data_IF_833584666050
#
_entry.id   IF_833584666050
#
_cell.length_a   1.000
_cell.length_b   1.000
_cell.length_c   1.000
_cell.angle_alpha   90.00
_cell.angle_beta   90.00
_cell.angle_gamma   90.00
#
_symmetry.space_group_name_H-M   'P 1'
#
loop_
_entity.id
_entity.type
_entity.pdbx_description
1 polymer ?
#
# COMPACT_ATOMS: atom_id res chain seq x y z
N UNK A 1 23.78 -21.13 5.21
CA UNK A 1 23.18 -19.54 5.26
C UNK A 1 24.34 -18.80 4.01
N UNK A 2 23.79 -18.44 3.16
CA UNK A 2 24.42 -17.55 2.10
C UNK A 2 25.26 -16.64 2.45
N UNK A 3 26.51 -16.57 2.16
CA UNK A 3 27.17 -15.15 2.67
C UNK A 3 26.37 -13.79 2.28
N UNK A 4 25.73 -13.43 1.34
CA UNK A 4 25.18 -12.38 1.11
C UNK A 4 23.57 -11.81 2.09
N UNK A 5 23.28 -12.85 2.55
CA UNK A 5 22.19 -12.92 3.73
C UNK A 5 22.99 -12.15 5.24
N UNK A 6 24.00 -11.95 5.21
CA UNK A 6 24.50 -11.50 6.33
C UNK A 6 25.14 -10.17 6.42
N UNK A 7 25.32 -9.59 4.75
CA UNK A 7 25.54 -7.94 4.44
C UNK A 7 24.17 -7.70 4.60
N UNK A 8 22.89 -7.80 4.17
CA UNK A 8 21.81 -7.03 3.85
C UNK A 8 21.00 -7.58 4.80
N UNK A 9 19.89 -6.76 4.80
CA UNK A 9 18.60 -7.12 5.36
C UNK A 9 17.59 -7.49 3.93
N UNK A 10 17.49 -8.43 3.62
CA UNK A 10 16.44 -8.85 2.75
C UNK A 10 15.25 -8.87 2.88
N UNK A 11 15.14 -8.87 4.16
CA UNK A 11 13.60 -9.59 4.78
C UNK A 11 12.54 -8.77 4.44
N UNK A 12 12.81 -7.44 4.75
CA UNK A 12 11.82 -6.62 4.81
C UNK A 12 11.72 -5.79 3.35
N UNK A 13 12.54 -6.05 2.40
CA UNK A 13 13.00 -6.11 0.95
C UNK A 13 11.80 -6.84 0.40
N UNK A 14 11.78 -8.02 0.65
CA UNK A 14 11.14 -8.80 -0.14
C UNK A 14 9.57 -8.55 0.90
N UNK A 15 9.38 -8.77 1.75
CA UNK A 15 8.30 -8.72 2.58
C UNK A 15 6.99 -7.11 1.57
N UNK A 16 8.04 -6.09 1.43
CA UNK A 16 7.36 -4.67 0.85
C UNK A 16 7.29 -5.50 -0.97
N UNK A 17 7.88 -6.28 -1.55
CA UNK A 17 7.87 -6.30 -2.57
C UNK A 17 7.17 -6.95 -2.86
N UNK A 18 6.75 -8.34 -2.42
CA UNK A 18 5.49 -9.05 -2.15
C UNK A 18 3.75 -8.37 -2.16
N UNK A 19 4.50 -7.40 -0.83
CA UNK A 19 2.96 -6.72 -0.73
C UNK A 19 2.50 -5.06 -1.97
N UNK A 20 3.94 -5.22 -2.58
CA UNK A 20 3.72 -4.57 -3.84
C UNK A 20 2.72 -4.89 -5.08
N UNK A 21 3.28 -6.08 -5.36
CA UNK A 21 2.21 -7.02 -6.16
C UNK A 21 0.96 -7.41 -5.83
N UNK A 22 1.01 -7.58 -4.31
CA UNK A 22 -0.48 -7.58 -4.16
C UNK A 22 -1.41 -6.45 -3.94
N UNK A 23 -1.10 -5.24 -3.36
CA UNK A 23 -1.67 -4.04 -3.85
C UNK A 23 -2.07 -3.64 -4.55
N UNK A 24 -0.97 -3.84 -5.68
CA UNK A 24 -1.06 -3.34 -7.16
C UNK A 24 -2.07 -4.28 -7.79
N UNK A 25 -2.74 -5.38 -7.58
CA UNK A 25 -3.40 -6.02 -7.89
C UNK A 25 -4.94 -5.47 -7.30
N UNK A 26 -4.86 -5.57 -6.11
CA UNK A 26 -5.97 -5.15 -5.52
C UNK A 26 -6.39 -3.66 -5.65
N UNK A 27 -5.65 -2.54 -5.89
CA UNK A 27 -6.26 -1.23 -6.14
C UNK A 27 -6.22 -1.28 -7.79
N UNK A 28 -5.94 -1.86 -8.48
CA UNK A 28 -5.98 -1.59 -9.84
C UNK A 28 -7.52 -2.70 -10.20
N UNK A 29 -7.97 -3.67 -9.55
CA UNK A 29 -9.30 -4.55 -9.69
C UNK A 29 -10.18 -3.61 -9.09
N UNK A 30 -9.84 -2.61 -8.14
CA UNK A 30 -11.21 -1.78 -7.63
C UNK A 30 -11.38 -0.47 -8.85
N UNK A 31 -9.77 -0.20 -9.00
CA UNK A 31 -10.07 0.67 -10.42
C UNK A 31 -10.80 0.31 -11.63
N UNK A 32 -10.69 -1.09 -11.48
CA UNK A 32 -11.84 -1.43 -13.02
C UNK A 32 -12.96 -1.40 -13.09
N UNK A 33 -13.55 -2.00 -11.50
CA UNK A 33 -14.79 -1.86 -10.94
C UNK A 33 -15.48 -0.38 -11.08
N UNK A 34 -14.84 0.30 -10.47
CA UNK A 34 -14.93 1.91 -10.54
C UNK A 34 -15.22 2.57 -11.82
N UNK A 35 -14.35 2.03 -12.30
CA UNK A 35 -14.56 2.35 -14.02
C UNK A 35 -15.57 1.76 -14.59
N UNK A 36 -15.72 0.43 -14.21
CA UNK A 36 -17.30 -0.25 -14.74
C UNK A 36 -18.40 0.55 -14.08
N UNK A 37 -18.62 0.96 -12.94
CA UNK A 37 -19.67 1.95 -12.42
C UNK A 37 -20.51 3.31 -12.95
N UNK A 38 -19.04 3.84 -13.99
CA UNK A 38 -19.09 4.70 -14.49
C UNK A 38 -19.41 4.51 -15.92
N UNK A 39 -20.10 3.19 -16.54
CA UNK A 39 -20.62 2.42 -17.89
C UNK A 39 -22.21 2.30 -17.14
N UNK A 40 -22.09 1.63 -16.07
CA UNK A 40 -23.01 0.58 -15.89
C UNK A 40 -23.47 1.14 -14.40
N UNK A 41 -24.24 1.91 -13.94
CA UNK A 41 -24.48 2.82 -12.92
C UNK A 41 -25.08 1.54 -11.42
N UNK A 42 -25.92 0.58 -12.17
CA UNK A 42 -26.64 -0.46 -11.64
C UNK A 42 -25.25 -1.12 -10.50
N UNK A 43 -24.33 -1.04 -10.76
CA UNK A 43 -23.24 -1.46 -10.10
C UNK A 43 -22.71 -0.75 -9.10
N UNK A 44 -23.46 0.08 -8.76
CA UNK A 44 -23.46 0.99 -7.37
C UNK A 44 -24.45 0.24 -6.19
N UNK A 45 -23.72 -0.39 -5.64
CA UNK A 45 -24.72 -0.99 -4.63
C UNK A 45 -24.35 -1.15 -2.93
N UNK A 46 -24.61 -0.21 -2.22
CA UNK A 46 -24.55 -0.38 -0.81
C UNK A 46 -22.84 0.49 -0.16
N UNK A 47 -21.76 -0.22 0.14
CA UNK A 47 -20.67 0.23 0.73
C UNK A 47 -20.07 0.21 -0.92
N UNK A 48 -20.31 -0.17 -2.09
CA UNK A 48 -19.37 -0.72 -2.82
C UNK A 48 -19.53 0.77 -3.91
N UNK A 49 -20.54 1.45 -3.28
CA UNK A 49 -20.82 3.15 -4.36
C UNK A 49 -19.70 3.43 -4.63
N UNK A 50 -19.85 4.07 -6.38
CA UNK A 50 -18.81 4.71 -6.53
C UNK A 50 -17.61 5.80 -5.56
N UNK A 51 -18.28 6.85 -5.17
CA UNK A 51 -17.91 7.80 -4.29
C UNK A 51 -16.96 7.04 -3.24
N UNK A 52 -17.76 6.20 -2.59
CA UNK A 52 -16.51 5.42 -1.63
C UNK A 52 -15.63 4.88 -1.90
N UNK A 53 -15.78 4.09 -3.23
CA UNK A 53 -14.66 3.25 -3.55
C UNK A 53 -13.65 3.85 -4.48
N UNK A 54 -14.23 4.71 -4.76
CA UNK A 54 -12.94 5.72 -6.10
C UNK A 54 -12.05 6.72 -4.35
N UNK A 55 -12.22 6.67 -3.62
CA UNK A 55 -10.64 7.05 -2.83
C UNK A 55 -10.01 5.82 -2.34
N UNK A 56 -10.85 5.00 -2.21
CA UNK A 56 -10.44 3.70 -2.13
C UNK A 56 -9.14 3.40 -3.11
N UNK A 57 -9.82 3.33 -3.96
CA UNK A 57 -9.03 2.96 -5.45
C UNK A 57 -7.70 3.67 -5.42
N UNK A 58 -8.24 5.91 -5.31
CA UNK A 58 -6.91 6.49 -4.84
C UNK A 58 -5.69 6.33 -3.80
N UNK A 59 -5.87 6.02 -2.76
CA UNK A 59 -5.28 5.50 -1.59
C UNK A 59 -4.55 3.81 -2.16
N UNK A 60 -5.53 3.11 -2.56
CA UNK A 60 -4.55 1.43 -2.85
C UNK A 60 -3.29 1.45 -3.55
N UNK A 61 -4.00 2.53 -4.84
CA UNK A 61 -2.85 2.57 -6.13
C UNK A 61 -1.47 3.30 -5.55
N UNK A 62 -2.10 4.65 -4.97
CA UNK A 62 -0.86 5.56 -4.90
C UNK A 62 0.26 4.91 -3.63
N UNK A 63 -1.47 5.20 -2.10
CA UNK A 63 -0.08 4.77 -1.16
C UNK A 63 0.47 2.90 -0.59
N UNK A 64 -0.69 2.37 -1.05
CA UNK A 64 -0.28 0.79 -0.57
C UNK A 64 0.19 0.01 -2.06
N UNK A 65 -0.05 0.23 -3.02
CA UNK A 65 0.95 -0.16 -4.09
C UNK A 65 2.12 0.42 -4.07
N UNK A 66 2.11 1.91 -4.39
CA UNK A 66 3.32 3.10 -4.88
C UNK A 66 4.06 2.85 -3.54
N UNK A 67 3.67 3.41 -2.54
CA UNK A 67 4.25 3.54 -1.19
C UNK A 67 5.01 1.88 -0.75
N UNK A 68 4.40 1.13 -1.23
CA UNK A 68 4.98 -0.77 -0.76
C UNK A 68 6.35 -0.52 -1.69
N UNK A 69 6.36 -0.05 -3.21
CA UNK A 69 6.86 -0.11 -3.87
C UNK A 69 8.31 0.66 -3.64
N UNK A 70 7.75 1.45 -2.65
CA UNK A 70 8.87 2.72 -2.48
C UNK A 70 9.96 2.28 -1.56
N UNK A 71 9.33 1.78 -0.65
CA UNK A 71 9.43 1.05 0.68
C UNK A 71 10.81 -0.34 0.20
N UNK A 72 10.32 -0.81 -0.80
CA UNK A 72 10.87 -1.87 -1.10
C UNK A 72 11.96 -1.72 -2.08
N UNK A 73 12.15 -0.54 -2.75
CA UNK A 73 12.78 0.03 -3.87
C UNK A 73 14.03 0.42 -2.75
N UNK A 74 13.50 1.62 -2.31
CA UNK A 74 14.32 2.71 -1.07
C UNK A 74 15.44 1.63 0.07
N UNK A 75 14.73 0.91 0.53
CA UNK A 75 15.39 -0.52 1.54
C UNK A 75 16.49 -1.36 0.76
N UNK A 76 16.09 -1.59 -0.55
CA UNK A 76 16.78 -2.56 -1.24
C UNK A 76 18.01 -1.61 -1.78
N UNK A 77 17.99 -0.38 -2.52
CA UNK A 77 18.91 0.35 -3.18
C UNK A 77 19.93 0.77 -2.24
N UNK A 78 19.68 1.89 -0.69
CA UNK A 78 20.39 2.25 -0.37
C UNK A 78 21.29 1.93 0.68
N UNK A 79 20.62 0.01 1.06
CA UNK A 79 21.92 -1.14 1.20
C UNK A 79 22.95 -1.07 -0.01
N UNK A 80 22.80 -1.24 -1.10
CA UNK A 80 23.75 -1.71 -2.04
C UNK A 80 24.76 -0.38 -2.78
N UNK A 81 23.94 0.74 -2.20
CA UNK A 81 24.90 2.15 -2.59
C UNK A 81 25.58 2.41 -1.49
N UNK A 82 25.45 2.51 -0.45
CA UNK A 82 26.37 2.84 0.58
C UNK A 82 26.37 1.21 1.29
N UNK A 83 26.93 0.30 0.20
CA UNK A 83 27.24 -0.95 0.79
C UNK A 83 27.47 -1.46 2.42
N UNK A 84 26.28 -0.98 2.99
CA UNK A 84 25.73 -1.33 4.50
C UNK A 84 24.45 -1.91 4.81
N UNK A 85 24.68 -2.83 5.91
CA UNK A 85 23.24 -2.88 6.37
C UNK A 85 22.33 -1.93 6.69
N UNK A 86 20.87 -1.96 6.52
CA UNK A 86 20.25 -1.17 7.13
C UNK A 86 20.21 -1.15 8.89
N UNK A 87 20.14 0.15 9.27
CA UNK A 87 20.60 0.41 10.37
C UNK A 87 19.84 -0.25 11.59
N UNK A 88 18.61 -0.51 11.34
CA UNK A 88 18.34 -1.33 12.06
C UNK A 88 17.01 -2.43 11.68
N UNK A 89 17.25 -3.32 12.08
CA UNK A 89 16.29 -4.22 11.21
C UNK A 89 14.77 -4.48 12.13
N UNK A 90 14.75 -3.73 13.69
CA UNK A 90 13.12 -3.53 13.99
C UNK A 90 12.67 -2.34 13.68
N UNK A 91 12.89 -1.34 13.32
CA UNK A 91 12.89 -0.09 12.84
C UNK A 91 12.37 -0.84 11.46
N UNK A 92 12.65 -1.11 11.01
CA UNK A 92 12.28 -2.00 9.26
C UNK A 92 11.05 -2.84 9.47
N UNK A 93 11.35 -3.78 10.43
CA UNK A 93 10.07 -4.27 10.47
C UNK A 93 8.84 -3.67 11.03
N UNK A 94 9.02 -3.07 11.64
CA UNK A 94 7.96 -2.14 12.53
C UNK A 94 7.51 -0.63 10.80
N UNK A 95 8.21 -0.60 10.28
CA UNK A 95 7.57 0.35 9.18
C UNK A 95 6.95 -0.71 8.55
N UNK A 96 7.52 -2.03 8.12
CA UNK A 96 6.49 -2.92 7.37
C UNK A 96 5.13 -2.63 8.28
N UNK A 97 4.76 -3.05 9.22
CA UNK A 97 3.49 -3.63 9.61
C UNK A 97 3.06 -2.48 9.93
N UNK A 98 3.47 -1.55 10.47
CA UNK A 98 2.75 -0.02 10.47
C UNK A 98 2.25 0.32 9.30
N UNK A 99 3.17 0.10 7.72
CA UNK A 99 1.96 0.34 7.09
C UNK A 99 1.42 -0.18 6.38
N UNK A 100 1.45 -1.48 6.09
CA UNK A 100 0.32 -2.77 6.28
C UNK A 100 -0.90 -2.69 7.34
N UNK A 101 -0.69 -1.80 8.46
CA UNK A 101 -2.14 -1.33 9.17
C UNK A 101 -2.65 -0.54 8.96
N UNK A 102 -1.68 0.63 8.52
CA UNK A 102 -2.24 1.93 7.55
C UNK A 102 -3.18 1.58 6.29
N UNK A 103 -2.67 0.72 5.58
CA UNK A 103 -3.49 0.41 4.59
C UNK A 103 -4.16 -0.30 4.61
N UNK A 104 -4.16 -1.17 5.44
CA UNK A 104 -5.77 -2.36 5.98
C UNK A 104 -6.86 -1.17 6.55
N UNK A 105 -6.41 -0.09 7.41
CA UNK A 105 -7.32 1.01 7.94
C UNK A 105 -8.24 1.73 6.98
N UNK A 106 -6.81 1.72 5.51
CA UNK A 106 -7.71 2.59 5.06
C UNK A 106 -8.81 1.99 4.13
N UNK A 107 -8.09 0.37 3.96
CA UNK A 107 -9.55 -0.45 3.06
C UNK A 107 -11.11 -0.61 4.17
N UNK A 108 -10.90 -0.33 5.27
CA UNK A 108 -12.10 -0.24 5.76
C UNK A 108 -12.70 0.37 6.15
N UNK A 109 -12.26 2.06 6.41
CA UNK A 109 -12.74 3.02 6.93
C UNK A 109 -13.09 3.63 5.64
N UNK A 110 -12.42 3.57 4.39
CA UNK A 110 -12.71 4.72 2.99
C UNK A 110 -14.97 3.78 2.49
N UNK A 111 -14.31 2.55 2.70
CA UNK A 111 -16.09 1.76 2.25
C UNK A 111 -16.97 2.28 3.40
N UNK A 112 -16.50 2.65 4.42
CA UNK A 112 -17.18 2.68 5.59
C UNK A 112 -17.77 4.36 5.22
N UNK A 113 -17.47 5.08 4.92
CA UNK A 113 -17.42 6.91 4.56
C UNK A 113 -16.75 7.66 5.77
N UNK A 114 -15.83 7.15 5.92
CA UNK A 114 -14.93 8.08 6.72
C UNK A 114 -13.83 8.34 6.05
N UNK A 115 -14.45 9.70 5.88
CA UNK A 115 -13.09 10.75 4.61
C UNK A 115 -13.51 12.37 5.60
N UNK A 116 -12.03 12.53 5.29
CA UNK A 116 -11.76 14.02 5.40
C UNK A 116 -12.38 14.91 3.82
N UNK A 117 -12.69 13.69 2.94
CA UNK A 117 -13.20 14.65 1.33
C UNK A 117 -12.23 15.30 1.01
N UNK A 118 -10.54 15.27 1.69
CA UNK A 118 -9.39 16.27 0.65
C UNK A 118 -8.65 14.68 0.06
N UNK A 119 -8.60 15.16 -1.58
CA UNK A 119 -8.34 14.13 -2.40
C UNK A 119 -6.47 13.81 -2.11
N UNK A 120 -6.53 12.98 -1.73
CA UNK A 120 -5.11 12.58 -0.97
C UNK A 120 -4.10 12.22 0.96
N UNK A 121 -5.53 12.61 1.01
CA UNK A 121 -5.78 12.78 2.27
C UNK A 121 -6.81 12.27 3.18
N UNK A 122 -7.35 11.56 2.31
CA UNK A 122 -8.66 11.51 2.46
C UNK A 122 -9.17 10.43 3.74
N UNK A 123 -7.67 9.64 4.55
CA UNK A 123 -8.32 9.09 6.02
C UNK A 123 -7.92 10.06 7.20
N UNK A 124 -8.63 9.54 7.96
CA UNK A 124 -8.82 10.26 8.69
C UNK A 124 -7.84 10.76 10.01
N UNK A 125 -8.14 11.59 11.14
CA UNK A 125 -6.99 11.75 11.87
C UNK A 125 -6.06 10.95 12.93
N UNK A 126 -6.60 9.64 12.99
CA UNK A 126 -6.17 8.44 14.16
C UNK A 126 -5.40 7.66 12.56
#
# INVERSE_FOLDING_TARGET
MSETQSTYNYKVVRQFAVMTVIWGIVGMLVGVIIAAQLVWPELNLGFLHFGRLRPLHTNAVIFAFGGSALFATSYYVVQRTCHTRLFSDGLAAFTFWGWQAVIVLAAITLPLGMTQGKEYAELEWP
#
